data_IF_985571694529
#
_entry.id   IF_985571694529
#
_cell.length_a   1.000
_cell.length_b   1.000
_cell.length_c   1.000
_cell.angle_alpha   90.00
_cell.angle_beta   90.00
_cell.angle_gamma   90.00
#
_symmetry.space_group_name_H-M   'P 1'
#
loop_
_entity.id
_entity.type
_entity.pdbx_description
1 polymer ?
#
# COMPACT_ATOMS: atom_id res chain seq x y z
N UNK A 1 -17.56 6.89 -22.06
CA UNK A 1 -16.39 7.32 -21.17
C UNK A 1 -16.42 5.84 -20.24
N UNK A 2 -14.99 5.56 -19.72
CA UNK A 2 -14.58 4.66 -18.94
C UNK A 2 -14.88 5.12 -17.61
N UNK A 3 -14.62 5.10 -16.45
CA UNK A 3 -14.51 6.06 -15.15
C UNK A 3 -13.38 5.41 -14.83
N UNK A 4 -12.06 5.86 -14.57
CA UNK A 4 -10.58 5.95 -13.90
C UNK A 4 -10.89 5.36 -12.58
N UNK A 5 -10.07 4.26 -12.81
CA UNK A 5 -10.44 3.16 -11.16
C UNK A 5 -8.57 3.85 -10.78
N UNK A 6 -9.05 3.73 -9.40
CA UNK A 6 -8.21 4.14 -8.38
C UNK A 6 -7.60 3.16 -7.42
N UNK A 7 -6.39 3.05 -6.33
CA UNK A 7 -6.63 1.93 -5.42
C UNK A 7 -5.95 3.05 -3.77
N UNK A 8 -6.81 2.10 -3.11
CA UNK A 8 -5.57 2.49 -1.43
C UNK A 8 -5.34 1.46 -0.96
N UNK A 9 -3.58 1.21 -0.38
CA UNK A 9 -2.99 0.93 0.12
C UNK A 9 -2.41 1.05 1.56
N UNK A 10 -2.83 0.14 2.96
CA UNK A 10 -3.05 0.25 3.98
C UNK A 10 -1.34 -0.19 4.79
N UNK A 11 -0.46 -0.52 3.77
CA UNK A 11 0.53 -1.08 4.17
C UNK A 11 0.67 -2.49 5.30
N UNK A 12 -0.69 -3.15 5.24
CA UNK A 12 -0.83 -3.92 6.13
C UNK A 12 0.10 -5.14 6.62
N UNK A 13 0.30 -4.93 8.05
CA UNK A 13 1.51 -6.62 8.04
C UNK A 13 0.24 -7.30 8.90
N UNK A 14 0.78 -8.76 7.37
CA UNK A 14 -0.05 -9.86 8.03
C UNK A 14 0.21 -10.63 8.94
N UNK A 15 -0.14 -12.07 9.42
CA UNK A 15 -0.01 -12.86 10.09
C UNK A 15 1.32 -12.94 9.73
N UNK A 16 2.51 -13.62 10.90
CA UNK A 16 3.85 -14.10 10.36
C UNK A 16 4.78 -12.85 9.69
N UNK A 17 4.09 -11.67 9.08
CA UNK A 17 4.87 -10.88 8.12
C UNK A 17 6.09 -9.73 9.38
N UNK A 18 7.11 -9.22 8.42
CA UNK A 18 7.75 -8.38 9.29
C UNK A 18 7.53 -6.93 8.37
N UNK A 19 7.24 -5.76 9.32
CA UNK A 19 7.05 -4.29 8.59
C UNK A 19 7.67 -3.93 6.99
N UNK A 20 8.89 -4.87 7.17
CA UNK A 20 9.35 -4.44 5.95
C UNK A 20 8.79 -5.73 4.68
N UNK A 21 8.15 -6.33 5.10
CA UNK A 21 7.51 -7.45 3.90
C UNK A 21 6.50 -6.45 3.18
N UNK A 22 5.25 -6.09 4.55
CA UNK A 22 4.41 -5.22 3.77
C UNK A 22 4.27 -4.18 2.60
N UNK A 23 5.38 -3.54 3.23
CA UNK A 23 6.48 -2.51 1.88
C UNK A 23 6.80 -3.13 0.69
N UNK A 24 7.10 -4.18 0.20
CA UNK A 24 7.39 -4.95 -0.48
C UNK A 24 6.49 -5.24 -1.15
N UNK A 25 5.09 -5.86 -0.46
CA UNK A 25 4.18 -6.37 -1.28
C UNK A 25 3.21 -4.72 -1.95
N UNK A 26 3.55 -3.82 -0.90
CA UNK A 26 3.08 -2.63 -1.35
C UNK A 26 4.22 -2.18 -2.82
N UNK A 27 5.02 -1.95 -2.89
CA UNK A 27 5.82 -2.07 -4.24
C UNK A 27 5.03 -2.83 -4.99
N UNK A 28 4.95 -4.32 -5.19
CA UNK A 28 4.46 -5.01 -6.21
C UNK A 28 3.26 -4.65 -6.43
N UNK A 29 2.73 -4.21 -5.45
CA UNK A 29 1.11 -3.88 -5.54
C UNK A 29 0.73 -2.68 -6.83
N UNK A 30 1.65 -1.95 -6.89
CA UNK A 30 1.85 -0.86 -7.44
C UNK A 30 2.26 -0.78 -8.77
N UNK A 31 3.49 -1.77 -9.05
CA UNK A 31 4.01 -1.72 -10.45
C UNK A 31 2.95 -2.96 -10.80
N UNK A 32 2.24 -3.31 -10.32
CA UNK A 32 0.65 -4.38 -11.08
C UNK A 32 -0.18 -3.46 -11.44
N UNK A 33 -0.60 -2.50 -10.55
CA UNK A 33 -1.60 -1.25 -10.82
C UNK A 33 -1.15 -0.85 -12.03
N UNK A 34 0.34 -0.49 -12.11
CA UNK A 34 0.28 0.33 -13.17
C UNK A 34 0.11 -0.28 -14.30
N UNK A 35 0.87 -1.55 -14.65
CA UNK A 35 0.25 -2.44 -15.84
C UNK A 35 -0.98 -2.71 -15.65
N UNK A 36 -1.84 -2.24 -15.16
CA UNK A 36 -3.59 -3.03 -15.15
C UNK A 36 -4.36 -1.48 -16.15
N UNK A 37 -3.05 -0.50 -15.58
CA UNK A 37 -3.69 1.01 -16.21
C UNK A 37 -4.37 1.66 -15.24
N UNK A 38 -4.48 1.47 -13.71
CA UNK A 38 -4.65 2.06 -12.66
C UNK A 38 -4.40 3.44 -12.82
N UNK A 39 -5.37 4.91 -12.12
CA UNK A 39 -4.83 5.85 -12.40
C UNK A 39 -4.13 6.77 -11.30
N UNK A 40 -4.20 5.74 -10.24
CA UNK A 40 -3.58 6.32 -9.08
C UNK A 40 -3.38 5.22 -7.83
N UNK A 41 -2.70 5.30 -7.18
CA UNK A 41 -2.72 4.78 -5.87
C UNK A 41 -2.08 5.81 -4.52
N UNK A 42 -3.38 5.26 -3.79
CA UNK A 42 -2.81 6.01 -2.20
C UNK A 42 -2.15 5.03 -1.00
N UNK A 43 -1.47 5.89 -0.25
CA UNK A 43 -1.13 5.07 0.81
C UNK A 43 -1.94 6.24 2.25
N UNK A 44 -2.00 5.08 3.68
CA UNK A 44 -2.49 5.21 4.42
C UNK A 44 -1.02 5.68 5.41
N UNK A 45 -1.52 6.86 6.27
CA UNK A 45 -0.46 6.93 7.40
C UNK A 45 -1.54 6.42 8.56
N UNK A 46 -0.70 5.63 9.18
CA UNK A 46 -1.19 5.43 10.55
C UNK A 46 0.03 5.49 12.09
N UNK A 47 -0.44 6.09 12.86
CA UNK A 47 0.31 6.34 14.22
C UNK A 47 0.18 5.37 15.00
N UNK A 48 0.60 4.38 15.77
CA UNK A 48 0.32 3.18 17.53
C UNK A 48 -1.01 2.14 16.84
N UNK A 49 -0.30 2.09 15.54
CA UNK A 49 -1.16 0.84 15.34
C UNK A 49 -0.58 -0.33 14.70
N UNK A 50 -0.40 -1.59 15.41
CA UNK A 50 0.19 -3.33 15.35
C UNK A 50 0.76 -3.27 13.40
N UNK A 51 -0.96 -3.67 13.12
CA UNK A 51 -1.01 -4.23 11.30
C UNK A 51 -1.34 -2.91 10.60
N UNK A 52 -0.28 -1.96 10.53
CA UNK A 52 0.00 -1.21 9.88
C UNK A 52 0.82 -0.74 9.75
N UNK A 53 2.27 -1.42 8.72
CA UNK A 53 3.21 -0.27 8.53
C UNK A 53 3.12 1.36 7.81
N UNK A 54 3.75 2.06 8.49
CA UNK A 54 4.10 3.52 8.32
C UNK A 54 5.17 4.23 8.49
N UNK A 55 5.76 5.08 7.69
CA UNK A 55 6.97 6.01 8.12
C UNK A 55 6.97 6.59 9.05
N UNK A 56 7.93 6.86 9.86
CA UNK A 56 7.88 7.80 11.07
C UNK A 56 8.24 8.63 10.20
N UNK A 57 7.78 10.36 10.48
CA UNK A 57 8.56 11.32 10.37
C UNK A 57 9.56 11.31 11.38
N UNK A 58 10.68 11.99 10.50
CA UNK A 58 11.71 12.50 11.54
C UNK A 58 11.91 13.87 12.04
#
# INVERSE_FOLDING_TARGET
>A
MSIPLSLIDFATIFEGERPGDSFKRSVALAQKAEGLGFKRIWYAEHHNMESISSAAPA
#
